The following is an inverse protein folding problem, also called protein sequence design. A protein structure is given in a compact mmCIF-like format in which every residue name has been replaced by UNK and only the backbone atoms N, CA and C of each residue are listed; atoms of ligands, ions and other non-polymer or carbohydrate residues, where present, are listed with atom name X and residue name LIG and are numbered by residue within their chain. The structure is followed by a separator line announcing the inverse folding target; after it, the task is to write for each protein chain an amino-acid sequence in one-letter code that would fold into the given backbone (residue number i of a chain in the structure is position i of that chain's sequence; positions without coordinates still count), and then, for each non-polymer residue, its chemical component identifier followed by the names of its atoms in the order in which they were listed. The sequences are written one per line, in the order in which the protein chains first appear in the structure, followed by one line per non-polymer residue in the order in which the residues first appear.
data_IF_205724980408
#
_entry.id   IF_205724980408
#
_cell.length_a   1.000
_cell.length_b   1.000
_cell.length_c   1.000
_cell.angle_alpha   90.00
_cell.angle_beta   90.00
_cell.angle_gamma   90.00
#
_symmetry.space_group_name_H-M   'P 1'
#
loop_
_entity.id
_entity.type
_entity.pdbx_description
1 polymer ?
#
# COMPACT_ATOMS: atom_id res chain seq x y z
N UNK A 1 1.95 35.30 24.42
CA UNK A 1 3.22 34.67 23.85
C UNK A 1 4.56 34.05 25.09
N UNK A 2 3.77 33.11 25.33
CA UNK A 2 5.08 32.35 26.79
C UNK A 2 3.98 31.06 26.59
N UNK A 3 3.79 30.19 25.74
CA UNK A 3 3.13 28.75 26.01
C UNK A 3 4.57 27.94 25.69
N UNK A 4 5.13 27.36 27.01
CA UNK A 4 6.02 26.36 27.16
C UNK A 4 6.06 24.67 26.05
N UNK A 5 7.33 24.38 26.21
CA UNK A 5 7.59 22.68 25.76
C UNK A 5 6.49 22.10 26.89
N UNK A 6 5.84 21.11 26.41
CA UNK A 6 5.68 20.27 27.49
C UNK A 6 6.27 18.94 27.83
N UNK A 7 6.67 18.65 28.65
CA UNK A 7 7.65 17.33 28.67
C UNK A 7 6.70 16.57 30.03
N UNK A 8 6.96 15.09 29.65
CA UNK A 8 6.21 14.08 30.19
C UNK A 8 7.15 12.64 30.10
N UNK A 9 7.19 12.44 31.67
CA UNK A 9 7.39 10.76 31.85
C UNK A 9 6.67 10.44 33.09
N UNK A 10 6.12 9.35 31.93
CA UNK A 10 4.85 8.36 32.43
C UNK A 10 4.96 6.61 32.29
N UNK A 11 4.65 6.11 33.63
CA UNK A 11 4.58 4.90 32.85
C UNK A 11 3.87 4.39 31.90
N UNK A 12 2.52 4.33 31.71
CA UNK A 12 1.99 4.49 30.48
C UNK A 12 0.88 5.24 30.24
N UNK A 13 0.56 6.03 29.02
CA UNK A 13 -0.10 6.76 28.52
C UNK A 13 -1.24 6.14 27.57
N UNK A 14 -2.82 6.65 28.28
CA UNK A 14 -3.48 6.36 27.03
C UNK A 14 -4.49 7.99 26.99
N UNK A 15 -4.29 8.45 25.85
CA UNK A 15 -4.41 9.92 25.45
C UNK A 15 -5.78 9.50 24.35
N UNK A 16 -7.30 10.19 25.33
CA UNK A 16 -8.26 10.22 24.39
C UNK A 16 -8.38 11.31 24.20
N UNK A 17 -7.60 12.81 24.87
CA UNK A 17 -8.17 14.33 24.20
C UNK A 17 -7.46 14.51 24.06
N UNK A 18 -6.81 16.23 24.14
CA UNK A 18 -5.61 16.79 23.10
C UNK A 18 -4.56 17.09 24.23
N UNK A 19 -3.45 16.96 23.72
CA UNK A 19 -2.26 17.07 24.76
C UNK A 19 -1.82 17.92 23.32
N UNK A 20 -1.59 19.10 24.24
CA UNK A 20 -0.87 20.52 23.34
C UNK A 20 0.14 21.20 24.05
N UNK A 21 1.22 21.23 22.99
CA UNK A 21 2.38 22.22 23.38
C UNK A 21 2.66 23.87 22.69
N UNK A 22 2.66 25.04 22.75
CA UNK A 22 3.03 26.18 21.81
C UNK A 22 4.55 26.45 21.75
N UNK A 23 5.26 25.60 22.45
CA UNK A 23 7.02 24.93 22.32
C UNK A 23 6.57 23.77 21.54
N UNK A 24 7.94 22.42 22.10
CA UNK A 24 7.74 21.37 22.12
C UNK A 24 7.29 20.31 22.83
N UNK A 25 6.87 19.04 22.26
CA UNK A 25 5.82 18.05 22.90
C UNK A 25 6.78 17.18 22.93
N UNK A 26 6.97 16.36 24.26
CA UNK A 26 8.06 15.46 24.48
C UNK A 26 7.51 14.21 25.39
N UNK A 27 7.12 13.67 25.09
CA UNK A 27 6.62 12.10 26.21
C UNK A 27 7.18 11.04 25.75
N UNK A 28 7.96 10.25 27.15
CA UNK A 28 8.47 9.34 27.50
C UNK A 28 7.56 8.45 28.15
N UNK A 29 7.38 6.76 27.67
CA UNK A 29 6.88 6.08 28.83
C UNK A 29 6.88 4.68 28.47
N UNK A 30 6.91 3.90 28.97
CA UNK A 30 6.25 2.10 28.59
C UNK A 30 5.72 1.97 27.42
N UNK A 31 4.31 2.45 27.67
CA UNK A 31 3.42 2.69 26.58
C UNK A 31 2.63 3.62 25.97
N UNK A 32 2.77 4.09 24.76
CA UNK A 32 1.65 4.96 24.59
C UNK A 32 0.59 4.73 23.69
N UNK A 33 -0.46 4.37 23.96
CA UNK A 33 -1.63 4.66 23.38
C UNK A 33 -3.28 5.50 23.09
N UNK A 34 -3.88 4.99 22.17
CA UNK A 34 -4.78 5.78 22.32
C UNK A 34 -5.53 6.32 21.02
N UNK A 35 -6.36 7.25 20.78
CA UNK A 35 -7.10 7.90 19.93
C UNK A 35 -7.21 9.06 20.15
N UNK A 36 -6.44 10.21 21.31
CA UNK A 36 -6.50 11.37 21.36
C UNK A 36 -5.12 11.99 20.36
N UNK A 37 -5.19 13.42 20.17
CA UNK A 37 -4.31 13.98 19.31
C UNK A 37 -3.34 14.61 20.15
N UNK A 38 -1.99 14.72 19.81
CA UNK A 38 -1.22 15.54 20.39
C UNK A 38 -0.46 16.38 19.29
N UNK A 39 -0.38 17.52 19.65
CA UNK A 39 -0.27 18.85 18.98
C UNK A 39 0.93 19.83 19.76
N UNK A 40 1.89 20.26 18.60
CA UNK A 40 2.88 21.21 19.15
C UNK A 40 3.41 22.04 17.60
N UNK A 41 3.83 23.11 18.41
CA UNK A 41 4.12 24.46 17.28
C UNK A 41 6.03 24.14 17.44
N UNK A 42 6.36 23.35 18.34
CA UNK A 42 8.06 22.99 17.65
C UNK A 42 7.52 21.46 17.23
N UNK A 43 8.80 20.85 18.00
CA UNK A 43 9.08 19.07 17.31
C UNK A 43 8.19 18.33 18.52
N UNK A 44 7.44 17.40 18.28
CA UNK A 44 7.03 16.59 18.69
C UNK A 44 7.93 14.97 18.90
N UNK A 45 8.18 14.77 19.94
CA UNK A 45 8.77 13.06 20.46
C UNK A 45 8.08 12.21 21.25
N UNK A 46 7.24 11.40 20.62
CA UNK A 46 6.61 10.24 21.36
C UNK A 46 7.54 9.15 21.52
N UNK A 47 8.11 8.29 22.62
CA UNK A 47 9.03 7.50 22.88
C UNK A 47 8.66 6.67 23.88
N UNK A 48 8.37 5.32 23.42
CA UNK A 48 7.80 3.66 24.44
C UNK A 48 8.78 3.46 24.13
N UNK A 49 8.55 2.42 25.53
CA UNK A 49 9.69 1.13 25.08
C UNK A 49 9.23 0.04 24.72
N UNK A 50 8.09 -0.38 24.63
CA UNK A 50 6.92 -0.95 24.49
C UNK A 50 5.99 -0.98 23.86
N UNK A 51 6.42 0.09 23.02
CA UNK A 51 5.26 0.39 21.54
C UNK A 51 4.20 1.20 21.85
N UNK A 52 3.92 1.85 20.78
CA UNK A 52 3.04 2.99 20.61
C UNK A 52 2.02 2.74 19.61
N UNK A 53 0.31 2.90 19.97
CA UNK A 53 -0.77 2.56 19.12
C UNK A 53 -1.65 3.31 19.25
N UNK A 54 -1.74 4.49 18.06
CA UNK A 54 -2.54 5.61 17.81
C UNK A 54 -3.71 5.06 16.45
N UNK A 55 -5.00 4.76 17.06
CA UNK A 55 -5.88 4.77 16.59
C UNK A 55 -7.07 5.52 16.14
N UNK A 56 -7.60 5.60 15.23
CA UNK A 56 -8.72 6.23 14.76
C UNK A 56 -10.18 5.75 15.91
N UNK A 57 -11.49 6.48 16.16
CA UNK A 57 -12.06 6.04 17.03
C UNK A 57 -13.23 5.64 15.93
N UNK A 58 -14.56 5.13 16.08
CA UNK A 58 -16.02 5.22 15.41
C UNK A 58 -16.67 5.82 15.84
N UNK A 59 -17.25 6.54 15.25
CA UNK A 59 -18.35 7.74 15.56
C UNK A 59 -19.79 7.20 14.69
N UNK A 60 -20.75 6.90 14.98
CA UNK A 60 -22.18 6.76 14.25
C UNK A 60 -22.84 8.30 13.97
N UNK A 61 -23.22 8.41 13.29
CA UNK A 61 -24.04 9.65 12.32
C UNK A 61 -25.20 9.14 11.84
N UNK A 62 -26.39 9.35 12.09
CA UNK A 62 -27.69 9.22 11.29
C UNK A 62 -27.71 7.70 11.34
N UNK A 63 -27.05 6.84 11.99
CA UNK A 63 -27.37 5.60 11.93
C UNK A 63 -26.40 4.77 11.33
N UNK A 64 -25.18 5.22 10.92
CA UNK A 64 -24.33 5.06 10.03
C UNK A 64 -22.97 5.55 10.58
N UNK A 65 -21.95 3.95 10.85
CA UNK A 65 -20.93 4.07 11.51
C UNK A 65 -20.07 4.94 10.86
N UNK A 66 -18.77 5.99 11.24
CA UNK A 66 -17.84 6.73 10.31
C UNK A 66 -16.79 6.42 11.23
N UNK A 67 -15.51 6.47 10.73
CA UNK A 67 -13.96 6.33 10.86
C UNK A 67 -13.79 7.85 11.48
N UNK A 68 -13.49 8.03 12.84
CA UNK A 68 -12.94 9.66 13.41
C UNK A 68 -11.90 9.16 13.42
N UNK A 69 -11.11 10.26 12.56
CA UNK A 69 -9.51 10.79 12.78
C UNK A 69 -8.87 11.68 13.79
N UNK A 70 -9.92 11.50 14.87
CA UNK A 70 -9.36 12.35 16.23
C UNK A 70 -7.92 11.88 16.80
N UNK A 71 -7.63 10.63 16.30
CA UNK A 71 -5.90 10.21 16.49
C UNK A 71 -5.07 11.22 15.92
N UNK A 72 -3.89 11.19 16.16
CA UNK A 72 -3.09 11.88 15.33
C UNK A 72 -1.99 12.83 16.25
N UNK A 73 -0.93 12.81 15.34
CA UNK A 73 0.22 13.84 15.71
C UNK A 73 0.26 14.94 14.86
N UNK A 74 0.51 16.28 15.20
CA UNK A 74 0.51 17.30 14.48
C UNK A 74 1.65 18.39 14.88
N UNK A 75 2.74 18.39 14.08
CA UNK A 75 3.92 19.56 14.76
C UNK A 75 4.57 20.31 14.23
N UNK A 76 4.53 21.68 14.14
CA UNK A 76 5.09 22.80 13.22
C UNK A 76 6.49 22.28 13.09
N UNK A 77 7.14 21.50 13.80
CA UNK A 77 8.37 20.88 13.34
C UNK A 77 8.93 19.42 13.03
N UNK A 78 9.68 18.83 13.50
CA UNK A 78 9.80 17.42 13.17
C UNK A 78 8.93 16.86 14.11
N UNK A 79 8.19 15.25 13.55
CA UNK A 79 8.14 14.19 14.70
C UNK A 79 8.81 13.10 14.69
N UNK A 80 8.95 12.78 16.07
CA UNK A 80 9.44 11.39 15.79
C UNK A 80 8.50 10.51 16.62
N UNK A 81 8.42 9.11 16.42
CA UNK A 81 7.40 7.86 16.90
C UNK A 81 8.20 7.15 17.05
N UNK A 82 8.74 6.99 18.16
CA UNK A 82 9.62 5.64 18.87
C UNK A 82 8.89 4.80 19.63
N UNK A 83 8.26 3.42 18.73
CA UNK A 83 8.03 1.99 19.51
C UNK A 83 8.91 1.43 20.53
N UNK A 84 10.34 1.94 20.24
CA UNK A 84 11.40 1.52 21.03
C UNK A 84 11.24 -0.54 20.84
N UNK A 85 11.60 -1.35 21.98
CA UNK A 85 11.40 -2.54 21.85
C UNK A 85 9.87 -2.99 21.16
N UNK A 86 9.12 -1.99 21.13
CA UNK A 86 7.71 -2.95 20.54
C UNK A 86 7.58 -2.18 19.36
N UNK A 87 6.19 -2.40 19.08
CA UNK A 87 5.66 -2.21 17.86
C UNK A 87 4.87 -0.50 17.50
N UNK A 88 5.43 0.12 16.49
CA UNK A 88 4.92 0.94 16.34
C UNK A 88 3.27 1.15 15.27
N UNK A 89 2.24 0.98 15.76
CA UNK A 89 1.00 0.93 15.18
C UNK A 89 0.14 2.06 15.12
N UNK A 90 -0.12 2.73 13.90
CA UNK A 90 -1.08 3.86 13.55
C UNK A 90 -2.22 3.70 12.75
N UNK A 91 -3.60 3.22 13.32
CA UNK A 91 -4.62 3.07 12.80
C UNK A 91 -5.30 4.07 12.00
N UNK A 92 -5.98 4.74 10.48
CA UNK A 92 -6.56 5.25 10.27
C UNK A 92 -6.04 6.78 11.02
N UNK A 93 -5.21 6.92 11.09
CA UNK A 93 -4.73 8.02 12.20
C UNK A 93 -3.60 9.48 11.02
N UNK A 94 -3.67 10.29 11.44
CA UNK A 94 -2.86 11.33 11.01
C UNK A 94 -1.76 11.66 11.51
N UNK A 95 -0.94 11.84 10.64
CA UNK A 95 0.56 12.28 11.67
C UNK A 95 1.16 13.27 10.46
N UNK A 96 1.74 14.74 10.99
CA UNK A 96 1.94 15.70 10.25
C UNK A 96 3.02 16.39 11.12
N UNK A 97 3.96 16.71 10.03
CA UNK A 97 5.08 17.42 10.23
C UNK A 97 5.58 18.76 9.38
N UNK A 98 6.05 19.85 9.67
CA UNK A 98 6.30 20.59 9.11
C UNK A 98 7.61 20.56 8.59
N UNK A 99 8.73 19.60 9.37
CA UNK A 99 9.88 19.65 9.16
C UNK A 99 9.89 17.84 8.72
N UNK A 100 10.98 16.85 9.35
CA UNK A 100 11.22 15.75 9.24
C UNK A 100 9.93 15.18 10.00
N UNK A 101 10.30 13.48 9.80
CA UNK A 101 9.40 12.63 10.41
C UNK A 101 10.07 11.31 10.63
N UNK A 102 9.86 10.62 11.76
CA UNK A 102 10.57 9.40 12.14
C UNK A 102 9.93 8.76 12.39
N UNK A 103 9.17 7.63 12.39
CA UNK A 103 8.93 6.40 12.64
C UNK A 103 9.52 5.44 12.87
N UNK A 104 9.49 4.72 14.11
CA UNK A 104 10.22 3.72 14.35
C UNK A 104 9.89 2.47 15.78
N UNK A 105 10.28 1.21 15.15
CA UNK A 105 9.80 0.41 16.28
C UNK A 105 10.26 -1.14 15.80
N UNK A 106 9.97 -2.33 16.26
CA UNK A 106 9.77 -4.03 16.11
C UNK A 106 9.07 -3.85 14.65
N UNK A 107 8.54 -3.88 14.51
CA UNK A 107 7.23 -3.52 13.87
C UNK A 107 6.70 -1.73 13.25
N UNK A 108 6.90 -1.58 12.35
CA UNK A 108 6.16 -0.35 11.98
C UNK A 108 4.75 -0.74 10.91
N UNK A 109 3.58 -0.34 11.42
CA UNK A 109 2.57 -0.60 10.59
C UNK A 109 1.69 0.76 10.74
N UNK A 110 1.35 1.15 9.19
CA UNK A 110 0.20 2.00 8.44
C UNK A 110 -0.96 1.40 7.98
N UNK A 111 -1.74 0.99 8.78
CA UNK A 111 -2.91 0.74 8.27
C UNK A 111 -4.50 1.51 8.51
N UNK A 112 -4.77 1.10 7.54
CA UNK A 112 -6.80 1.55 7.53
C UNK A 112 -7.56 1.06 8.71
N UNK A 113 -7.84 1.68 9.14
CA UNK A 113 -8.98 1.49 10.06
C UNK A 113 -10.51 1.84 9.24
N UNK A 114 -11.36 0.39 9.14
CA UNK A 114 -12.67 -0.02 8.64
C UNK A 114 -13.74 -0.24 9.75
N UNK A 115 -15.22 0.45 8.99
CA UNK A 115 -16.44 0.14 9.56
C UNK A 115 -17.25 0.13 8.77
N UNK A 116 -17.54 -0.75 9.07
CA UNK A 116 -18.96 -1.81 8.41
C UNK A 116 -20.17 -1.03 8.60
N UNK A 117 -21.17 -0.96 7.84
CA UNK A 117 -22.68 -0.47 7.61
C UNK A 117 -23.44 -1.52 6.62
N UNK A 118 -23.37 -3.12 7.50
CA UNK A 118 -24.30 -3.67 6.39
C UNK A 118 -23.58 -4.42 5.53
N UNK A 119 -22.68 -4.28 5.44
CA UNK A 119 -21.86 -4.94 4.25
C UNK A 119 -21.14 -3.50 3.59
N UNK A 120 -21.34 -2.54 3.41
CA UNK A 120 -21.14 -1.54 2.93
C UNK A 120 -19.77 -0.56 3.89
N UNK A 121 -18.31 -1.21 3.66
CA UNK A 121 -17.45 -0.74 4.54
C UNK A 121 -17.22 0.72 4.04
N UNK A 122 -16.57 1.69 4.79
CA UNK A 122 -16.01 3.33 4.60
C UNK A 122 -14.55 2.63 5.53
N UNK A 123 -13.43 3.01 4.76
CA UNK A 123 -11.98 3.17 5.06
C UNK A 123 -11.33 4.23 5.30
N UNK A 124 -10.55 4.23 5.66
CA UNK A 124 -9.73 5.11 5.89
C UNK A 124 -7.92 5.17 6.94
N UNK A 125 -7.34 5.27 5.36
CA UNK A 125 -6.04 5.14 5.79
C UNK A 125 -5.01 6.05 6.81
N UNK A 126 -4.31 5.62 7.70
CA UNK A 126 -3.18 6.41 8.06
C UNK A 126 -2.74 6.84 7.20
N UNK A 127 -2.18 8.53 7.26
CA UNK A 127 -1.82 9.75 6.76
C UNK A 127 -0.71 9.82 7.29
N UNK A 128 0.40 9.35 6.48
CA UNK A 128 1.63 10.91 7.30
C UNK A 128 2.64 11.48 6.14
N UNK A 129 2.55 12.53 6.47
CA UNK A 129 3.34 13.51 5.56
C UNK A 129 4.55 14.37 6.43
N UNK A 130 4.98 14.68 5.66
CA UNK A 130 6.38 15.22 6.58
C UNK A 130 6.79 16.45 5.21
N UNK A 131 7.05 17.80 6.17
CA UNK A 131 7.45 18.64 4.94
C UNK A 131 8.84 18.39 4.50
N UNK A 132 9.62 17.46 5.23
CA UNK A 132 11.22 17.36 5.49
C UNK A 132 11.14 15.71 4.69
N UNK A 133 12.22 15.03 5.38
CA UNK A 133 12.32 13.64 4.94
C UNK A 133 11.46 13.37 5.95
N UNK A 134 10.91 11.58 5.24
CA UNK A 134 9.98 10.59 6.14
C UNK A 134 10.81 9.50 6.18
N UNK A 135 11.49 8.79 7.18
CA UNK A 135 11.80 7.74 7.65
C UNK A 135 11.17 6.89 8.39
N UNK A 136 10.39 5.73 7.85
CA UNK A 136 9.59 4.55 8.98
C UNK A 136 10.60 3.25 8.21
N UNK A 137 11.08 3.02 9.62
CA UNK A 137 11.86 1.69 9.94
C UNK A 137 11.91 0.90 10.99
N UNK A 138 11.50 -0.22 10.56
CA UNK A 138 11.31 -1.36 11.49
C UNK A 138 12.74 -2.12 11.58
N UNK A 139 12.64 -2.80 12.67
CA UNK A 139 13.72 -3.93 13.34
C UNK A 139 13.28 -5.44 12.14
N UNK A 140 12.29 -5.71 12.54
CA UNK A 140 11.47 -6.55 11.87
C UNK A 140 10.74 -6.63 10.59
N UNK A 141 9.83 -5.34 10.65
CA UNK A 141 8.53 -5.23 9.59
C UNK A 141 7.53 -4.15 9.19
N UNK A 142 8.43 -3.43 7.93
CA UNK A 142 7.40 -2.65 8.00
C UNK A 142 5.89 -2.59 7.09
N UNK A 143 4.72 -2.35 7.10
CA UNK A 143 3.61 -2.70 6.85
C UNK A 143 2.63 -1.16 6.28
N UNK A 144 2.32 -1.03 5.54
CA UNK A 144 1.42 -0.03 4.80
C UNK A 144 0.63 -0.65 3.68
N UNK A 145 -0.45 -0.51 4.82
CA UNK A 145 -1.96 -1.32 4.42
C UNK A 145 -2.85 0.06 3.91
N UNK A 146 -3.26 -0.24 2.75
CA UNK A 146 -4.39 1.06 2.49
C UNK A 146 -4.32 2.48 2.73
N UNK A 147 -2.86 3.00 2.89
CA UNK A 147 -2.31 4.05 4.16
C UNK A 147 -1.39 4.86 2.66
N UNK A 148 -1.06 6.34 3.37
CA UNK A 148 -0.35 7.07 2.29
C UNK A 148 0.78 7.76 3.57
N UNK A 149 1.67 7.56 3.06
CA UNK A 149 2.85 8.06 3.44
C UNK A 149 3.93 9.03 2.23
N UNK A 150 4.38 10.24 2.43
CA UNK A 150 4.64 11.18 2.34
C UNK A 150 5.73 12.28 2.62
N UNK A 151 6.56 12.30 1.81
CA UNK A 151 7.92 13.31 2.16
C UNK A 151 7.88 14.33 1.11
N UNK A 152 8.30 15.23 1.86
CA UNK A 152 8.38 16.60 0.85
C UNK A 152 10.09 16.20 0.17
N UNK A 153 10.50 15.90 0.59
CA UNK A 153 12.20 15.74 0.03
C UNK A 153 12.45 13.97 0.38
N UNK A 154 13.21 13.05 0.88
CA UNK A 154 13.58 11.89 0.68
C UNK A 154 12.39 10.82 1.13
N UNK A 155 11.52 9.50 0.98
CA UNK A 155 11.28 8.57 1.91
C UNK A 155 11.92 7.72 2.06
N UNK A 156 12.36 7.20 2.85
CA UNK A 156 13.27 6.12 3.28
C UNK A 156 11.96 4.74 3.75
N UNK A 157 12.03 3.95 3.59
CA UNK A 157 11.25 2.77 4.16
C UNK A 157 12.27 1.39 4.13
N UNK A 158 12.26 1.15 5.52
CA UNK A 158 13.64 -0.04 5.90
C UNK A 158 13.18 -0.49 6.88
N UNK A 159 13.03 -2.15 6.44
CA UNK A 159 13.18 -3.00 7.57
C UNK A 159 14.36 -3.87 7.60
N UNK A 160 15.29 -3.75 8.85
CA UNK A 160 16.31 -4.50 8.69
C UNK A 160 16.52 -5.85 8.51
N UNK A 161 15.47 -6.46 8.97
CA UNK A 161 15.89 -8.58 9.29
C UNK A 161 14.25 -8.78 8.86
N UNK A 162 13.36 -7.96 7.97
CA UNK A 162 11.88 -8.83 7.89
C UNK A 162 11.88 -8.24 6.79
N UNK A 163 10.42 -7.49 6.24
CA UNK A 163 9.86 -7.63 5.15
C UNK A 163 9.61 -6.06 5.19
N UNK A 164 9.23 -5.92 3.69
CA UNK A 164 7.82 -4.73 4.12
C UNK A 164 7.16 -4.41 2.71
N UNK A 165 5.82 -4.48 3.65
CA UNK A 165 4.77 -5.01 2.45
C UNK A 165 3.73 -3.98 2.53
N UNK A 166 3.81 -3.09 1.49
CA UNK A 166 3.03 -1.89 0.68
C UNK A 166 1.56 -2.11 -0.11
N UNK A 167 0.14 -2.59 0.65
CA UNK A 167 -0.64 -3.86 -0.06
C UNK A 167 -1.98 -2.67 0.27
N UNK A 168 -2.52 -2.72 -0.80
CA UNK A 168 -4.16 -2.41 -0.81
C UNK A 168 -4.93 -2.97 -0.09
N UNK A 169 -6.05 -2.59 0.30
CA UNK A 169 -7.23 -3.00 1.42
C UNK A 169 -8.50 -3.40 0.44
N UNK A 170 -9.16 -4.24 1.30
CA UNK A 170 -10.06 -4.54 0.52
C UNK A 170 -11.41 -3.88 0.87
N UNK A 171 -12.19 -3.00 0.46
CA UNK A 171 -13.19 -2.46 0.39
C UNK A 171 -14.45 -2.93 -0.06
N UNK A 172 -15.22 -3.88 0.83
CA UNK A 172 -16.81 -4.09 0.88
C UNK A 172 -17.56 -3.21 0.55
N UNK A 173 -18.40 -2.62 -0.30
CA UNK A 173 -19.55 -2.38 -1.28
C UNK A 173 -20.68 -3.07 -1.24
N UNK A 174 -21.97 -2.09 -0.50
CA UNK A 174 -23.28 -3.37 -0.53
C UNK A 174 -24.36 -2.28 -1.08
N UNK A 175 -24.93 -2.57 -2.41
CA UNK A 175 -25.39 -1.49 -3.15
C UNK A 175 -27.00 -2.32 -3.41
N UNK A 176 -27.80 -2.40 -3.11
CA UNK A 176 -29.22 -2.59 -3.03
C UNK A 176 -30.24 -1.61 -3.48
N UNK A 177 -30.90 -1.70 -4.69
CA UNK A 177 -31.68 -0.68 -5.30
C UNK A 177 -32.92 -1.34 -6.07
N UNK A 178 -34.11 -1.38 -5.43
CA UNK A 178 -34.94 -2.30 -6.10
C UNK A 178 -34.77 -3.55 -6.31
N UNK A 179 -34.54 -4.06 -7.19
CA UNK A 179 -34.68 -5.55 -7.93
C UNK A 179 -33.22 -5.57 -7.90
N UNK A 180 -32.39 -4.97 -7.92
CA UNK A 180 -30.77 -4.56 -8.19
C UNK A 180 -30.18 -4.73 -6.63
N UNK A 181 -29.22 -6.12 -6.71
CA UNK A 181 -28.38 -6.28 -5.39
C UNK A 181 -26.50 -5.98 -6.38
N UNK A 182 -26.29 -5.81 -5.93
CA UNK A 182 -24.86 -5.26 -6.33
C UNK A 182 -23.73 -5.38 -5.32
N UNK A 183 -22.71 -6.41 -4.73
CA UNK A 183 -21.80 -6.83 -4.13
C UNK A 183 -20.58 -6.01 -4.78
N UNK A 184 -19.60 -5.42 -4.42
CA UNK A 184 -18.43 -5.68 -4.78
C UNK A 184 -16.98 -5.56 -4.01
N UNK A 185 -15.80 -5.37 -4.39
CA UNK A 185 -15.08 -4.83 -3.37
C UNK A 185 -13.69 -4.09 -4.29
N UNK A 186 -13.43 -3.12 -3.64
CA UNK A 186 -12.79 -2.29 -4.32
C UNK A 186 -11.85 -2.15 -3.40
N UNK A 187 -10.23 -1.71 -4.12
CA UNK A 187 -9.12 -1.69 -3.08
C UNK A 187 -8.72 -0.64 -2.82
N UNK A 188 -8.41 -0.26 -1.42
CA UNK A 188 -8.35 1.30 -1.04
C UNK A 188 -6.40 1.09 -1.17
N UNK A 189 -5.60 1.28 -2.17
CA UNK A 189 -4.62 1.52 -2.33
C UNK A 189 -3.69 2.36 -1.46
N UNK A 190 -2.63 1.54 -0.71
CA UNK A 190 -1.39 2.58 -0.28
C UNK A 190 -0.35 3.54 -1.30
N UNK A 191 0.10 4.29 -0.91
CA UNK A 191 0.52 5.07 -1.90
C UNK A 191 1.74 5.75 -1.24
N UNK A 192 2.89 6.00 -1.38
CA UNK A 192 4.41 6.15 -1.26
C UNK A 192 4.93 7.62 -1.99
N UNK A 193 5.41 8.50 -1.75
CA UNK A 193 5.66 9.48 -2.42
C UNK A 193 6.86 10.09 -1.63
N UNK A 194 7.75 10.86 -2.44
CA UNK A 194 8.90 11.86 -2.16
C UNK A 194 9.41 12.80 -3.19
N UNK A 195 9.40 14.01 -2.77
CA UNK A 195 9.94 14.96 -3.26
C UNK A 195 10.82 15.25 -3.79
N UNK A 196 11.96 14.02 -3.81
CA UNK A 196 13.31 13.52 -4.12
C UNK A 196 13.38 12.15 -4.34
N UNK A 197 14.14 11.28 -3.79
CA UNK A 197 14.44 10.28 -3.59
C UNK A 197 13.25 9.18 -2.92
N UNK A 198 13.09 8.05 -3.23
CA UNK A 198 12.33 7.06 -1.97
C UNK A 198 13.31 5.88 -2.37
N UNK A 199 13.49 5.58 -1.22
CA UNK A 199 14.06 3.86 -1.21
C UNK A 199 13.34 3.19 -0.55
N UNK A 200 12.89 1.71 -0.56
CA UNK A 200 12.84 1.35 0.01
C UNK A 200 13.39 -0.75 0.25
N UNK A 201 13.71 -0.69 1.57
CA UNK A 201 14.71 -1.73 1.56
C UNK A 201 14.11 -2.80 2.48
N UNK A 202 14.81 -4.15 2.10
CA UNK A 202 14.05 -5.05 3.51
C UNK A 202 15.24 -5.85 3.29
N UNK A 203 14.79 -6.50 4.81
CA UNK A 203 15.93 -7.70 4.84
C UNK A 203 15.71 -9.08 4.19
N UNK A 204 14.38 -9.09 4.49
CA UNK A 204 13.89 -10.90 3.34
C UNK A 204 13.12 -9.99 2.17
N UNK A 205 11.58 -10.00 2.21
CA UNK A 205 10.86 -9.51 1.29
C UNK A 205 10.56 -8.29 0.67
N UNK A 206 10.11 -7.86 -0.46
CA UNK A 206 9.00 -6.76 -0.85
C UNK A 206 8.29 -7.15 -1.40
N UNK A 207 6.89 -6.61 -0.90
CA UNK A 207 5.29 -7.22 -1.51
C UNK A 207 4.67 -5.63 -1.83
N UNK A 208 5.25 -5.65 -3.22
CA UNK A 208 3.92 -3.97 -3.24
C UNK A 208 2.61 -4.77 -4.39
N UNK A 209 1.29 -4.74 -3.65
CA UNK A 209 0.20 -4.97 -4.32
C UNK A 209 -1.26 -3.79 -3.98
N UNK A 210 -1.50 -4.13 -5.88
CA UNK A 210 -2.10 -3.01 -5.73
C UNK A 210 -2.16 -1.68 -5.55
N UNK A 211 -0.98 -0.96 -5.17
CA UNK A 211 -0.57 0.27 -4.67
C UNK A 211 0.72 0.93 -5.37
N UNK A 212 0.97 2.28 -4.77
CA UNK A 212 2.19 3.30 -5.70
C UNK A 212 3.04 3.50 -5.00
N UNK A 213 4.25 3.58 -5.73
CA UNK A 213 5.19 4.47 -5.11
C UNK A 213 5.79 5.60 -6.28
N UNK A 214 5.63 6.53 -5.75
CA UNK A 214 6.14 7.89 -6.85
C UNK A 214 7.28 8.65 -5.94
N UNK A 215 8.38 8.62 -7.00
CA UNK A 215 9.72 9.71 -6.42
C UNK A 215 9.85 10.96 -7.10
N UNK A 216 9.97 12.27 -7.18
CA UNK A 216 10.33 12.94 -8.05
C UNK A 216 11.69 12.95 -8.47
N UNK A 217 12.58 12.43 -7.95
CA UNK A 217 13.38 11.95 -8.58
C UNK A 217 13.91 10.20 -8.59
N UNK A 218 14.87 9.71 -8.07
CA UNK A 218 15.24 8.39 -8.12
C UNK A 218 14.21 7.28 -7.35
N UNK A 219 13.72 6.36 -7.59
CA UNK A 219 12.89 4.96 -6.99
C UNK A 219 14.08 3.24 -6.76
N UNK A 220 14.52 3.26 -5.38
CA UNK A 220 15.39 2.03 -5.64
C UNK A 220 14.58 0.97 -4.46
N UNK A 221 14.31 -0.17 -4.90
CA UNK A 221 13.63 -1.19 -4.10
C UNK A 221 14.38 -2.40 -3.68
N UNK A 222 14.93 -2.65 -2.65
CA UNK A 222 15.74 -3.80 -2.98
C UNK A 222 15.79 -4.74 -1.60
N UNK A 223 15.50 -6.12 -1.70
CA UNK A 223 14.93 -7.34 -0.83
C UNK A 223 16.45 -7.59 -0.89
N UNK A 224 16.28 -8.24 0.51
CA UNK A 224 17.40 -9.69 0.89
C UNK A 224 16.93 -10.93 -0.29
N UNK A 225 15.88 -11.28 0.29
CA UNK A 225 15.40 -12.01 -0.73
C UNK A 225 14.16 -11.80 -1.97
N UNK A 226 12.90 -12.17 -1.96
CA UNK A 226 12.09 -11.91 -3.07
C UNK A 226 11.49 -10.43 -3.31
N UNK A 227 11.65 -9.89 -4.84
CA UNK A 227 10.58 -8.76 -4.97
C UNK A 227 9.28 -8.99 -5.43
N UNK A 228 7.82 -9.39 -4.84
CA UNK A 228 6.31 -9.36 -5.88
C UNK A 228 5.71 -8.00 -6.37
N UNK A 229 5.69 -7.48 -7.21
CA UNK A 229 5.15 -6.70 -7.48
C UNK A 229 3.70 -6.87 -8.14
N UNK A 230 2.68 -6.63 -7.79
CA UNK A 230 1.59 -7.63 -8.28
C UNK A 230 0.19 -6.72 -8.38
N UNK A 231 -1.01 -6.97 -9.04
CA UNK A 231 -2.02 -6.36 -8.82
C UNK A 231 -3.19 -6.75 -8.13
N UNK A 232 -3.59 -5.97 -7.19
CA UNK A 232 -4.29 -6.49 -6.22
C UNK A 232 -6.13 -6.96 -7.12
N UNK A 233 -6.96 -7.60 -6.27
CA UNK A 233 -7.96 -8.66 -6.75
C UNK A 233 -9.24 -6.97 -6.79
N UNK A 234 -10.09 -6.65 -7.58
CA UNK A 234 -11.59 -6.63 -7.21
C UNK A 234 -12.59 -7.31 -7.93
N UNK A 235 -13.44 -7.57 -6.90
CA UNK A 235 -14.74 -8.07 -7.52
C UNK A 235 -15.98 -7.68 -7.52
N UNK A 236 -16.86 -8.28 -8.34
CA UNK A 236 -18.31 -7.86 -8.45
C UNK A 236 -19.00 -8.65 -8.66
N UNK A 237 -20.54 -8.25 -8.07
CA UNK A 237 -21.29 -9.52 -8.47
C UNK A 237 -22.71 -8.77 -8.08
N UNK A 238 -23.40 -8.70 -9.59
CA UNK A 238 -24.53 -8.21 -9.33
C UNK A 238 -25.99 -9.55 -9.63
N UNK A 239 -27.43 -9.17 -8.99
CA UNK A 239 -28.37 -9.96 -9.45
C UNK A 239 -29.11 -8.62 -9.88
N UNK A 240 -30.24 -9.10 -11.18
CA UNK A 240 -31.85 -8.54 -11.89
C UNK A 240 -32.21 -9.67 -11.60
N UNK A 241 -33.41 -10.27 -11.24
CA UNK A 241 -34.05 -10.90 -11.54
C UNK A 241 -33.96 -12.04 -11.59
N UNK A 242 -33.86 -13.11 -12.61
CA UNK A 242 -33.24 -14.03 -13.53
C UNK A 242 -31.60 -13.74 -13.47
N UNK A 243 -31.02 -12.83 -13.90
CA UNK A 243 -29.76 -12.55 -14.34
C UNK A 243 -29.18 -12.33 -13.41
N UNK A 244 -28.12 -13.17 -13.47
CA UNK A 244 -26.64 -12.84 -12.63
C UNK A 244 -25.42 -12.27 -13.13
N UNK A 245 -24.32 -11.19 -12.85
CA UNK A 245 -23.50 -11.18 -13.11
C UNK A 245 -21.91 -11.43 -12.47
N UNK A 246 -21.11 -11.49 -12.68
CA UNK A 246 -19.86 -11.33 -11.69
C UNK A 246 -18.85 -11.37 -12.69
N UNK A 247 -17.37 -10.43 -12.32
CA UNK A 247 -16.44 -9.84 -12.62
C UNK A 247 -15.36 -9.96 -11.82
N UNK A 248 -14.20 -10.00 -11.76
CA UNK A 248 -12.72 -10.16 -11.19
C UNK A 248 -12.10 -9.10 -11.98
N UNK A 249 -11.83 -8.00 -11.39
CA UNK A 249 -10.43 -6.94 -12.26
C UNK A 249 -9.48 -6.96 -11.59
N UNK A 250 -8.65 -6.47 -12.18
CA UNK A 250 -7.05 -6.46 -11.58
C UNK A 250 -6.59 -4.89 -11.47
N UNK A 251 -6.41 -4.38 -9.91
CA UNK A 251 -5.59 -3.02 -10.20
C UNK A 251 -4.34 -3.24 -9.98
N UNK A 252 -3.62 -2.73 -10.73
CA UNK A 252 -1.68 -3.13 -10.89
C UNK A 252 -1.39 -2.14 -9.65
N UNK A 253 -0.21 -2.68 -9.56
CA UNK A 253 0.64 -1.94 -8.55
C UNK A 253 1.65 -0.51 -9.87
N UNK A 254 1.53 0.65 -9.32
CA UNK A 254 2.45 1.68 -10.00
C UNK A 254 3.55 1.85 -9.12
N UNK A 255 4.60 1.74 -10.00
CA UNK A 255 6.10 2.59 -9.46
C UNK A 255 6.76 3.78 -10.44
N UNK A 256 7.05 5.29 -10.32
CA UNK A 256 7.06 6.16 -11.18
C UNK A 256 8.18 6.77 -10.63
N UNK A 257 9.21 7.26 -11.31
CA UNK A 257 10.30 7.57 -11.03
C UNK A 257 10.78 9.08 -11.54
N UNK A 258 10.92 10.00 -11.50
CA UNK A 258 11.58 11.16 -12.03
C UNK A 258 13.11 11.17 -12.99
N UNK A 259 13.31 10.27 -12.13
CA UNK A 259 15.39 9.84 -12.25
C UNK A 259 15.11 8.40 -12.65
N UNK A 260 15.95 7.29 -12.22
CA UNK A 260 16.00 6.16 -12.90
C UNK A 260 15.29 5.26 -11.52
N UNK A 261 15.03 4.08 -12.29
CA UNK A 261 13.93 3.12 -11.59
C UNK A 261 15.37 1.80 -11.23
N UNK A 262 15.43 1.48 -10.14
CA UNK A 262 16.27 0.30 -9.57
C UNK A 262 15.34 -0.42 -8.62
N UNK A 263 15.46 -1.60 -9.10
CA UNK A 263 14.89 -3.04 -8.49
C UNK A 263 15.78 -3.86 -8.20
N UNK A 264 15.81 -4.86 -7.21
CA UNK A 264 16.85 -5.72 -7.04
C UNK A 264 16.58 -6.60 -6.13
N UNK A 265 16.10 -8.03 -6.15
CA UNK A 265 16.03 -8.98 -5.15
C UNK A 265 17.52 -9.72 -5.75
N UNK A 266 17.68 -10.32 -4.30
CA UNK A 266 18.63 -10.57 -3.98
C UNK A 266 20.36 -9.61 -3.53
N UNK A 267 20.71 -10.58 -3.28
CA UNK A 267 22.47 -10.22 -2.55
C UNK A 267 23.41 -10.46 -2.96
N UNK A 268 23.63 -11.14 -4.11
CA UNK A 268 24.37 -12.10 -4.40
C UNK A 268 24.89 -13.08 -4.67
N UNK A 269 23.86 -14.05 -3.96
CA UNK A 269 23.51 -15.37 -3.61
C UNK A 269 22.13 -16.09 -3.68
N UNK A 270 22.12 -17.30 -3.61
CA UNK A 270 20.43 -17.57 -3.40
C UNK A 270 20.08 -17.62 -5.07
N UNK A 271 18.56 -18.28 -4.60
CA UNK A 271 17.41 -18.46 -5.82
C UNK A 271 16.36 -17.06 -5.05
N UNK A 272 16.35 -15.88 -5.75
CA UNK A 272 15.84 -14.88 -5.09
C UNK A 272 14.99 -13.93 -6.16
N UNK A 273 13.69 -14.31 -6.23
CA UNK A 273 13.14 -13.58 -7.72
C UNK A 273 12.47 -12.39 -8.03
N UNK A 274 12.30 -11.83 -8.79
CA UNK A 274 11.72 -10.71 -9.06
C UNK A 274 9.89 -10.92 -9.72
N UNK A 275 9.44 -10.80 -9.23
CA UNK A 275 7.69 -11.04 -10.20
C UNK A 275 7.10 -9.66 -10.12
N UNK A 276 6.65 -9.32 -11.40
CA UNK A 276 5.88 -8.48 -11.74
C UNK A 276 4.66 -8.56 -12.53
N UNK A 277 3.47 -8.75 -12.21
CA UNK A 277 2.15 -9.30 -12.08
C UNK A 277 1.16 -8.30 -12.62
N UNK A 278 0.73 -8.05 -13.86
CA UNK A 278 -0.01 -7.07 -14.05
C UNK A 278 0.35 -5.91 -13.34
N UNK A 279 1.39 -5.28 -13.69
CA UNK A 279 1.89 -3.94 -13.23
C UNK A 279 2.52 -3.41 -14.02
N UNK A 280 3.06 -1.69 -13.45
CA UNK A 280 3.19 -0.73 -14.54
C UNK A 280 4.49 0.09 -13.21
N UNK A 281 5.87 0.08 -14.12
CA UNK A 281 6.82 0.33 -13.68
C UNK A 281 7.44 1.73 -14.77
N UNK A 282 7.70 2.64 -14.47
CA UNK A 282 7.75 3.91 -15.15
C UNK A 282 8.94 4.64 -14.69
N UNK A 283 10.02 4.70 -15.19
CA UNK A 283 11.38 6.00 -14.88
C UNK A 283 11.21 7.03 -16.23
N UNK A 284 11.63 8.13 -16.02
CA UNK A 284 11.87 9.14 -17.41
C UNK A 284 13.40 8.64 -17.36
N UNK A 285 14.18 8.24 -16.11
CA UNK A 285 15.80 7.63 -16.63
C UNK A 285 15.08 6.13 -16.95
N UNK A 286 16.35 5.23 -16.63
CA UNK A 286 16.65 3.48 -16.86
C UNK A 286 15.86 3.12 -15.77
N UNK A 287 14.98 2.34 -16.54
CA UNK A 287 14.86 1.30 -15.42
C UNK A 287 15.29 0.06 -15.39
N UNK A 288 16.18 -0.40 -14.00
CA UNK A 288 17.11 -1.63 -14.00
C UNK A 288 16.44 -2.60 -12.59
N UNK A 289 15.98 -4.34 -13.45
CA UNK A 289 15.60 -4.57 -13.11
C UNK A 289 16.32 -5.72 -12.49
N UNK A 290 16.55 -6.87 -11.60
CA UNK A 290 17.62 -7.32 -11.12
C UNK A 290 17.00 -8.49 -10.24
N UNK A 291 17.32 -9.75 -10.41
CA UNK A 291 17.40 -10.79 -9.53
C UNK A 291 18.50 -11.73 -9.54
N UNK A 292 18.77 -12.26 -7.90
CA UNK A 292 20.03 -13.43 -8.40
C UNK A 292 19.36 -14.95 -8.96
N UNK A 293 17.68 -14.86 -8.73
CA UNK A 293 17.16 -16.01 -9.30
C UNK A 293 16.63 -15.84 -10.38
N UNK A 294 15.07 -15.66 -10.93
CA UNK A 294 14.05 -15.19 -12.07
C UNK A 294 13.60 -14.13 -12.01
N UNK A 295 13.89 -13.41 -13.51
CA UNK A 295 12.57 -12.36 -13.43
C UNK A 295 11.37 -12.62 -14.49
N UNK A 296 10.39 -12.56 -13.59
CA UNK A 296 9.02 -12.64 -14.26
C UNK A 296 8.10 -11.64 -14.13
N UNK A 297 7.75 -11.25 -15.47
CA UNK A 297 7.36 -9.96 -16.20
C UNK A 297 5.99 -10.57 -16.73
N UNK A 298 4.67 -10.76 -16.04
CA UNK A 298 3.71 -11.33 -16.15
C UNK A 298 2.05 -10.77 -16.17
N UNK A 299 1.27 -11.37 -16.98
CA UNK A 299 -0.26 -10.23 -16.87
C UNK A 299 -1.13 -10.99 -15.79
N UNK A 300 -2.03 -10.05 -15.41
CA UNK A 300 -3.21 -10.69 -14.42
C UNK A 300 -4.13 -10.79 -15.51
N UNK A 301 -5.20 -11.39 -15.33
CA UNK A 301 -6.30 -12.19 -15.96
C UNK A 301 -7.84 -11.57 -15.43
N UNK A 302 -8.30 -10.73 -15.89
CA UNK A 302 -9.62 -10.33 -15.42
C UNK A 302 -10.44 -11.22 -16.54
N UNK A 303 -11.69 -11.10 -15.06
CA UNK A 303 -12.77 -11.77 -16.12
C UNK A 303 -14.30 -12.04 -16.28
N UNK A 304 -15.25 -12.17 -16.58
CA UNK A 304 -16.69 -11.11 -16.42
C UNK A 304 -17.44 -12.55 -17.03
N UNK A 305 -18.63 -12.78 -16.03
CA UNK A 305 -19.62 -14.26 -16.43
C UNK A 305 -20.91 -12.99 -16.40
N UNK A 306 -21.93 -13.71 -17.05
CA UNK A 306 -23.31 -13.45 -17.18
C UNK A 306 -23.60 -14.80 -17.42
N UNK A 307 -24.60 -14.53 -16.12
CA UNK A 307 -25.62 -16.28 -16.18
C UNK A 307 -27.17 -15.23 -16.25
N UNK A 308 -28.05 -16.59 -17.09
CA UNK A 308 -29.11 -16.33 -17.02
C UNK A 308 -30.06 -17.08 -16.57
N UNK A 309 -30.84 -17.13 -15.70
CA UNK A 309 -31.96 -18.79 -15.32
C UNK A 309 -33.54 -18.26 -16.20
N UNK A 310 -34.04 -18.75 -16.99
CA UNK A 310 -35.38 -19.01 -17.84
C UNK A 310 -35.94 -20.39 -17.08
N UNK A 311 -37.35 -19.88 -16.95
CA UNK A 311 -38.60 -20.93 -16.17
C UNK A 311 -39.63 -20.51 -17.10
N UNK A 312 -40.02 -21.80 -18.17
CA UNK A 312 -41.01 -21.21 -18.44
C UNK A 312 -42.14 -22.48 -17.83
N UNK A 313 -43.31 -22.19 -17.67
CA UNK A 313 -44.62 -22.55 -16.64
C UNK A 313 -45.29 -23.50 -17.24
N UNK A 314 -45.39 -24.53 -17.46
CA UNK A 314 -46.20 -25.27 -18.33
C UNK A 314 -47.90 -25.24 -17.83
N UNK A 315 -48.68 -25.38 -18.64
CA UNK A 315 -49.98 -25.15 -18.23
C UNK A 315 -50.55 -26.48 -17.09
N UNK A 316 -52.14 -26.35 -17.28
CA UNK A 316 -52.60 -27.22 -16.06
C UNK A 316 -52.56 -28.55 -16.06
N UNK A 317 -51.65 -29.19 -16.76
CA UNK A 317 -50.59 -30.28 -16.62
C UNK A 317 -49.53 -30.91 -17.11
N UNK A 318 -48.70 -29.62 -17.23
CA UNK A 318 -47.49 -29.87 -17.73
C UNK A 318 -46.36 -29.50 -16.73
N UNK A 319 -45.24 -30.11 -16.94
CA UNK A 319 -43.65 -29.98 -16.00
C UNK A 319 -43.16 -28.56 -16.60
N UNK A 320 -42.19 -27.86 -15.08
CA UNK A 320 -41.29 -26.62 -15.77
C UNK A 320 -40.21 -27.03 -15.78
N UNK A 321 -40.07 -26.10 -17.18
CA UNK A 321 -38.90 -26.29 -18.18
C UNK A 321 -37.76 -25.16 -17.47
N UNK A 322 -36.77 -25.45 -17.51
CA UNK A 322 -35.40 -24.53 -16.86
C UNK A 322 -34.38 -24.39 -17.69
N UNK A 323 -34.09 -23.14 -18.19
CA UNK A 323 -32.71 -23.58 -18.90
C UNK A 323 -31.95 -22.20 -18.15
N UNK A 324 -30.75 -22.38 -18.18
CA UNK A 324 -29.24 -21.84 -17.73
C UNK A 324 -28.56 -21.52 -19.18
N UNK A 325 -28.41 -20.33 -19.28
CA UNK A 325 -27.07 -19.49 -20.09
C UNK A 325 -26.01 -19.23 -19.02
N UNK A 326 -24.58 -19.32 -19.60
CA UNK A 326 -24.20 -19.03 -19.36
C UNK A 326 -22.63 -18.30 -20.27
N UNK A 327 -22.30 -17.20 -20.17
CA UNK A 327 -21.69 -16.57 -20.98
C UNK A 327 -19.65 -16.52 -20.21
N UNK A 328 -19.07 -16.57 -20.41
CA UNK A 328 -17.75 -15.82 -19.96
C UNK A 328 -16.90 -15.56 -20.82
N UNK A 329 -16.00 -14.05 -20.16
CA UNK A 329 -14.92 -13.59 -21.23
C UNK A 329 -13.90 -13.46 -20.69
N UNK A 330 -12.38 -13.78 -20.72
CA UNK A 330 -11.60 -13.23 -20.25
C UNK A 330 -10.29 -11.67 -20.99
N UNK A 331 -9.75 -11.49 -20.46
CA UNK A 331 -9.13 -10.31 -21.03
C UNK A 331 -7.84 -10.42 -20.15
N UNK A 332 -6.61 -10.27 -20.58
CA UNK A 332 -5.20 -10.22 -20.31
C UNK A 332 -4.78 -8.67 -19.97
N UNK A 333 -4.31 -8.69 -18.48
CA UNK A 333 -3.72 -7.43 -17.91
C UNK A 333 -2.41 -7.21 -17.88
N UNK A 334 -1.51 -6.89 -18.68
CA UNK A 334 -0.13 -7.12 -19.43
C UNK A 334 0.38 -5.90 -17.91
N UNK A 335 1.84 -6.42 -17.48
CA UNK A 335 2.37 -5.43 -16.88
C UNK A 335 3.29 -4.60 -18.17
N UNK A 336 3.22 -3.66 -17.32
CA UNK A 336 3.89 -2.43 -18.64
C UNK A 336 5.50 -1.47 -17.68
N UNK A 337 6.34 -2.21 -18.32
CA UNK A 337 8.10 -1.53 -17.67
C UNK A 337 8.46 -0.78 -19.35
N UNK A 338 8.49 0.81 -18.57
CA UNK A 338 8.63 2.01 -19.44
C UNK A 338 10.01 2.40 -18.68
N UNK A 339 11.42 2.99 -19.71
CA UNK A 339 12.45 3.63 -19.06
C UNK A 339 12.82 4.57 -20.55
N UNK A 340 13.15 5.76 -19.61
CA UNK A 340 12.73 6.80 -20.47
C UNK A 340 14.53 7.19 -21.19
N UNK A 341 15.49 6.57 -20.70
CA UNK A 341 16.81 6.25 -20.95
C UNK A 341 17.26 4.50 -21.02
N UNK A 342 16.29 3.96 -21.03
CA UNK A 342 16.60 2.34 -21.28
C UNK A 342 16.15 1.61 -20.39
N UNK A 343 16.06 0.38 -20.30
CA UNK A 343 15.64 -0.75 -19.65
C UNK A 343 16.69 -1.77 -19.78
N UNK A 344 17.06 -2.28 -18.83
CA UNK A 344 17.92 -3.30 -18.05
C UNK A 344 17.48 -4.37 -17.39
N UNK A 345 17.36 -5.45 -17.81
CA UNK A 345 16.87 -6.69 -16.86
C UNK A 345 18.12 -7.82 -17.04
N UNK A 346 18.14 -8.35 -15.97
CA UNK A 346 19.35 -8.62 -15.25
C UNK A 346 18.93 -10.03 -14.21
N UNK A 347 18.69 -11.47 -14.84
CA UNK A 347 18.45 -12.50 -13.76
C UNK A 347 20.00 -13.64 -13.51
N UNK A 348 19.35 -14.26 -12.39
CA UNK A 348 20.70 -15.46 -12.50
C UNK A 348 20.08 -16.32 -13.16
N UNK A 349 19.15 -16.69 -13.79
CA UNK A 349 18.44 -17.85 -14.45
C UNK A 349 17.72 -17.44 -15.13
N UNK A 350 16.07 -17.73 -15.07
CA UNK A 350 15.38 -17.45 -16.39
C UNK A 350 14.40 -16.10 -16.48
N UNK A 351 14.72 -15.45 -17.56
CA UNK A 351 13.68 -14.21 -17.46
C UNK A 351 12.38 -14.39 -18.86
N UNK A 352 11.39 -14.46 -17.71
CA UNK A 352 9.72 -14.65 -18.45
C UNK A 352 9.44 -13.43 -18.80
N UNK A 353 8.77 -13.40 -19.72
CA UNK A 353 8.28 -12.04 -20.66
C UNK A 353 6.73 -12.08 -20.73
N UNK A 354 5.57 -12.51 -20.35
CA UNK A 354 4.69 -12.92 -21.51
C UNK A 354 3.40 -11.84 -20.94
N UNK A 355 2.77 -11.74 -22.35
CA UNK A 355 1.75 -10.64 -22.50
C UNK A 355 1.58 -9.42 -21.92
N UNK A 356 3.19 -8.67 -22.05
CA UNK A 356 3.71 -7.73 -21.44
C UNK A 356 4.15 -6.86 -22.08
N UNK A 357 4.66 -5.30 -22.06
CA UNK A 357 5.27 -4.45 -22.73
C UNK A 357 6.47 -3.74 -22.07
N UNK A 358 7.42 -4.23 -22.62
CA UNK A 358 8.72 -3.52 -22.32
C UNK A 358 9.05 -2.45 -23.48
N UNK A 359 8.87 -0.80 -22.74
CA UNK A 359 9.33 0.06 -23.68
C UNK A 359 10.65 1.29 -23.15
N UNK A 360 11.83 0.87 -24.03
CA UNK A 360 12.81 1.50 -23.79
C UNK A 360 13.01 2.71 -24.71
N UNK A 361 13.39 4.03 -24.28
CA UNK A 361 13.63 4.94 -24.97
C UNK A 361 12.65 6.37 -25.13
N UNK A 362 12.74 7.52 -24.28
CA UNK A 362 11.87 8.50 -25.44
C UNK A 362 13.23 9.59 -25.87
N UNK A 363 14.14 8.94 -25.61
CA UNK A 363 15.46 10.07 -25.89
C UNK A 363 16.16 9.12 -26.69
N UNK A 364 17.36 9.90 -28.22
CA UNK A 364 18.01 9.16 -28.55
C UNK A 364 19.01 8.30 -28.09
N UNK A 365 19.35 7.34 -28.07
CA UNK A 365 20.18 6.41 -27.75
C UNK A 365 19.77 5.58 -26.55
N UNK A 366 18.54 5.55 -26.38
CA UNK A 366 18.18 4.32 -25.33
C UNK A 366 18.32 2.23 -25.81
N UNK A 367 19.22 2.07 -24.61
CA UNK A 367 18.88 0.44 -24.74
C UNK A 367 17.91 -0.05 -24.00
N UNK A 368 17.83 -1.04 -24.44
CA UNK A 368 16.80 -2.41 -24.56
C UNK A 368 18.27 -3.16 -24.15
N UNK A 369 18.32 -4.00 -22.69
CA UNK A 369 19.41 -4.89 -22.49
C UNK A 369 18.39 -6.36 -21.41
N UNK A 370 18.38 -7.05 -21.96
CA UNK A 370 18.35 -8.30 -20.94
C UNK A 370 19.29 -9.37 -21.23
N UNK A 371 19.73 -9.84 -19.95
CA UNK A 371 20.68 -10.57 -19.61
C UNK A 371 20.26 -11.96 -18.65
N UNK A 372 21.23 -12.90 -18.91
CA UNK A 372 21.04 -14.18 -18.07
C UNK A 372 22.59 -14.38 -17.70
N UNK A 373 22.63 -14.23 -16.22
CA UNK A 373 24.16 -14.79 -15.85
C UNK A 373 24.49 -16.20 -15.43
N UNK A 374 25.13 -17.04 -16.71
CA UNK A 374 25.38 -18.07 -16.28
C UNK A 374 26.46 -18.44 -15.45
N UNK A 375 26.42 -19.23 -14.52
CA UNK A 375 27.04 -19.31 -13.51
C UNK A 375 28.00 -20.78 -14.27
N UNK A 376 29.47 -20.41 -14.53
CA UNK A 376 30.13 -21.82 -15.31
C UNK A 376 30.91 -21.92 -13.83
#
# INVERSE_FOLDING_TARGET
MAGGSVDMDVDDLDNSGLIASNGGLTIAGKTIQGSGTFLSRGDTVLNATNGITLAAQTMTIGGQNMVNTNAGVTASGDVQLAGGSGDLALKGVKVNAGGSAQLTGTNVTLAAAKVDNSGQQNATGTQVASGGALTIKATDNVNVIGSSAKAGTTLDVAADNGSVAVVSTDVARNNQSGYTRTLSTDQQQSQLSAGTNATIKAGDDILLSGSSVEAKGNVALAAGDDINITAAQEQSASTFGKKSASSITHVGSEISAGGDLSVKAGNGGGDHDLNIVGSKLAADGKVALKADGDVTIAEATDTATLDTRLSSKGGFLGTSEKTTTHLETTTAVGSAITGGGGVGIESGKDTVISASKIEAGSENGADLNIWMRIQC
#
